data_IF_966590237426
#
_entry.id   IF_966590237426
#
_cell.length_a   1.000
_cell.length_b   1.000
_cell.length_c   1.000
_cell.angle_alpha   90.00
_cell.angle_beta   90.00
_cell.angle_gamma   90.00
#
_symmetry.space_group_name_H-M   'P 1'
#
loop_
_entity.id
_entity.type
_entity.pdbx_description
1 polymer ?
#
# COMPACT_ATOMS: atom_id res chain seq x y z
N UNK A 1 3.25 5.60 -3.39
CA UNK A 1 4.03 6.10 -2.55
C UNK A 1 2.90 6.29 -1.20
N UNK A 2 3.14 7.13 -0.27
CA UNK A 2 2.22 7.22 1.21
C UNK A 2 0.95 7.43 0.74
N UNK A 3 -0.40 7.24 1.15
CA UNK A 3 -1.65 7.71 0.93
C UNK A 3 -2.15 7.37 -0.42
N UNK A 4 -1.74 6.21 -0.46
CA UNK A 4 -2.44 5.42 -1.67
C UNK A 4 -2.22 6.33 -3.17
N UNK A 5 -0.98 7.14 -3.27
CA UNK A 5 -0.96 8.09 -4.14
C UNK A 5 0.46 7.11 -5.31
N UNK A 6 -0.62 6.53 -6.33
CA UNK A 6 -0.18 5.97 -8.00
C UNK A 6 1.16 6.58 -8.26
N UNK A 7 1.34 6.09 -9.54
CA UNK A 7 1.83 6.49 -10.69
C UNK A 7 1.54 7.91 -11.19
N UNK A 8 0.68 7.81 -11.91
CA UNK A 8 -0.47 9.02 -12.73
C UNK A 8 -0.43 10.21 -11.58
N UNK A 9 -0.97 9.82 -10.28
CA UNK A 9 -0.67 11.18 -9.37
C UNK A 9 0.29 11.80 -9.36
N UNK A 10 1.62 10.85 -9.12
CA UNK A 10 3.18 11.24 -8.39
C UNK A 10 3.42 12.29 -9.82
N UNK A 11 3.64 11.86 -10.94
CA UNK A 11 3.57 12.49 -12.21
C UNK A 11 3.30 14.09 -12.03
N UNK A 12 1.66 13.66 -11.89
CA UNK A 12 0.75 14.72 -11.73
C UNK A 12 1.11 15.88 -10.53
N UNK A 13 1.80 14.97 -9.58
CA UNK A 13 2.20 16.11 -8.13
C UNK A 13 3.59 16.59 -8.27
N UNK A 14 4.48 16.15 -9.24
CA UNK A 14 5.70 16.14 -8.88
C UNK A 14 6.41 17.28 -10.76
N UNK A 15 5.77 16.97 -11.76
CA UNK A 15 6.05 17.40 -12.91
C UNK A 15 5.05 17.92 -13.24
N UNK A 16 3.85 17.90 -13.17
CA UNK A 16 3.07 19.22 -13.88
C UNK A 16 2.34 20.29 -12.64
N UNK A 17 2.13 19.97 -11.29
CA UNK A 17 1.46 20.72 -10.95
C UNK A 17 2.62 21.91 -10.81
N UNK A 18 3.66 21.83 -10.47
CA UNK A 18 4.96 22.65 -10.31
C UNK A 18 5.16 23.82 -11.10
N UNK A 19 4.95 23.20 -12.41
CA UNK A 19 5.40 24.11 -13.52
C UNK A 19 3.95 25.00 -13.81
N UNK A 20 2.96 24.18 -13.75
CA UNK A 20 1.44 24.90 -13.70
C UNK A 20 1.49 26.42 -12.85
N UNK A 21 2.10 25.56 -11.35
CA UNK A 21 2.17 26.87 -10.25
C UNK A 21 2.88 28.02 -10.23
N UNK A 22 4.08 27.53 -11.08
CA UNK A 22 4.96 29.10 -11.50
C UNK A 22 4.07 29.34 -12.47
N UNK A 23 4.05 29.14 -14.20
CA UNK A 23 3.32 29.86 -14.96
C UNK A 23 1.92 30.60 -14.29
N UNK A 24 1.07 30.07 -13.46
CA UNK A 24 0.13 31.00 -12.97
C UNK A 24 0.96 31.97 -11.73
N UNK A 25 1.69 31.85 -11.34
CA UNK A 25 2.19 33.07 -10.48
C UNK A 25 3.14 33.91 -11.34
N UNK A 26 3.51 33.46 -12.37
CA UNK A 26 4.39 34.70 -13.61
C UNK A 26 3.09 35.43 -13.86
N UNK A 27 2.30 34.68 -14.56
CA UNK A 27 1.37 35.38 -15.38
C UNK A 27 0.83 36.66 -14.65
N UNK A 28 -0.01 36.04 -13.21
CA UNK A 28 -0.61 37.43 -12.42
C UNK A 28 0.34 38.59 -12.18
N UNK A 29 1.84 38.45 -11.83
CA UNK A 29 2.80 39.35 -11.95
C UNK A 29 3.00 40.31 -13.29
N UNK A 30 3.21 39.54 -14.20
CA UNK A 30 3.49 39.82 -15.45
C UNK A 30 2.62 41.13 -15.81
N UNK A 31 1.14 40.57 -15.36
CA UNK A 31 0.08 41.61 -15.67
C UNK A 31 0.87 43.43 -14.83
N UNK A 32 1.47 42.84 -13.77
CA UNK A 32 1.61 43.92 -12.72
C UNK A 32 3.07 44.89 -13.08
N UNK A 33 4.09 43.78 -13.71
CA UNK A 33 5.21 44.86 -14.02
C UNK A 33 5.96 43.45 -14.36
N UNK A 34 6.42 43.62 -15.95
CA UNK A 34 7.37 43.03 -16.98
C UNK A 34 9.02 43.16 -16.53
N UNK A 35 8.90 43.95 -16.23
CA UNK A 35 10.49 44.31 -16.51
C UNK A 35 11.26 42.89 -15.30
N UNK A 36 10.77 42.48 -14.58
CA UNK A 36 11.52 41.54 -13.40
C UNK A 36 11.21 40.63 -13.85
N UNK A 37 10.26 39.65 -14.99
CA UNK A 37 9.86 38.59 -15.13
C UNK A 37 11.15 37.47 -14.96
N UNK A 38 12.33 37.40 -15.33
CA UNK A 38 13.62 36.46 -14.92
C UNK A 38 13.86 36.34 -14.12
N UNK A 39 14.07 37.02 -13.56
CA UNK A 39 14.75 36.86 -11.93
C UNK A 39 13.27 36.16 -10.72
N UNK A 40 12.81 36.71 -11.00
CA UNK A 40 11.28 36.38 -10.57
C UNK A 40 11.43 34.88 -11.10
N UNK A 41 10.92 34.62 -12.44
CA UNK A 41 10.68 32.88 -12.79
C UNK A 41 11.78 31.96 -11.78
N UNK A 42 13.09 32.17 -11.76
CA UNK A 42 14.45 31.55 -10.87
C UNK A 42 13.92 31.49 -9.54
N UNK A 43 13.36 32.20 -9.12
CA UNK A 43 12.81 32.52 -7.46
C UNK A 43 11.53 31.89 -6.80
N UNK A 44 10.52 31.39 -8.24
CA UNK A 44 9.61 31.07 -8.21
C UNK A 44 9.99 29.40 -7.95
N UNK A 45 11.25 29.10 -9.35
CA UNK A 45 11.18 27.60 -9.55
C UNK A 45 11.90 27.53 -8.28
N UNK A 46 12.93 28.12 -7.03
CA UNK A 46 13.10 27.43 -6.48
C UNK A 46 12.10 27.08 -4.95
N UNK A 47 11.29 28.08 -5.24
CA UNK A 47 10.74 28.01 -4.15
C UNK A 47 9.46 26.73 -4.52
N UNK A 48 9.40 26.46 -5.73
CA UNK A 48 8.35 25.42 -6.10
C UNK A 48 9.41 23.76 -6.15
N UNK A 49 10.24 24.46 -6.20
CA UNK A 49 11.58 23.44 -5.96
C UNK A 49 11.76 22.88 -4.58
N UNK A 50 11.76 23.72 -3.39
CA UNK A 50 11.78 23.41 -2.04
C UNK A 50 10.37 22.90 -2.16
N UNK A 51 9.41 23.46 -1.93
CA UNK A 51 7.99 22.57 -1.57
C UNK A 51 7.76 20.94 -2.12
N UNK A 52 8.11 20.96 -3.35
CA UNK A 52 8.40 19.35 -4.16
C UNK A 52 8.96 18.05 -3.20
N UNK A 53 10.18 19.16 -2.51
CA UNK A 53 11.17 18.23 -1.95
C UNK A 53 10.53 18.14 -0.56
N UNK A 54 10.01 19.20 -0.03
CA UNK A 54 9.09 18.95 1.40
C UNK A 54 8.16 17.72 1.44
N UNK A 55 7.23 17.97 0.79
CA UNK A 55 6.34 17.36 -0.10
C UNK A 55 6.79 15.77 -0.45
N UNK A 56 7.62 15.53 -1.14
CA UNK A 56 8.05 14.20 -1.36
C UNK A 56 8.18 13.49 0.14
N UNK A 57 9.13 14.11 1.06
CA UNK A 57 9.76 13.93 2.21
C UNK A 57 8.22 13.24 2.89
N UNK A 58 7.01 13.85 2.88
CA UNK A 58 5.60 13.84 3.61
C UNK A 58 5.03 12.50 2.60
N UNK A 59 5.25 12.49 1.05
CA UNK A 59 4.36 11.42 1.02
C UNK A 59 5.24 10.39 0.70
N UNK A 60 6.61 10.52 0.68
CA UNK A 60 7.81 8.74 1.21
C UNK A 60 7.27 7.71 1.68
N UNK A 61 6.92 6.44 1.21
CA UNK A 61 6.85 5.27 1.82
C UNK A 61 7.52 5.22 3.55
N UNK A 62 8.71 5.40 3.48
CA UNK A 62 9.86 5.19 4.08
C UNK A 62 9.22 6.26 5.53
N UNK A 63 8.68 7.41 5.28
CA UNK A 63 8.50 7.77 6.27
C UNK A 63 6.89 7.69 6.84
N UNK A 64 6.15 6.52 6.27
CA UNK A 64 4.83 6.31 6.82
C UNK A 64 4.36 5.42 7.90
N UNK A 65 3.48 5.52 8.53
CA UNK A 65 3.22 4.54 9.68
C UNK A 65 2.98 3.46 9.10
N UNK A 66 2.91 2.33 10.33
CA UNK A 66 2.27 0.99 10.05
C UNK A 66 1.05 0.86 9.63
N UNK A 67 0.05 1.64 9.76
CA UNK A 67 -1.20 1.83 9.14
C UNK A 67 -0.82 2.13 7.51
N UNK A 68 0.19 2.81 7.23
CA UNK A 68 0.28 3.42 5.74
C UNK A 68 1.06 2.18 5.20
N UNK A 69 2.12 1.58 5.44
CA UNK A 69 2.38 -0.02 5.14
C UNK A 69 1.54 -0.86 4.76
N UNK A 70 0.88 -0.86 5.68
CA UNK A 70 -0.45 -2.26 5.45
C UNK A 70 -1.43 -1.78 4.30
N UNK A 71 -1.94 -0.22 3.98
CA UNK A 71 -3.06 -0.24 3.26
C UNK A 71 -2.08 -0.37 1.94
N UNK A 72 -0.75 0.12 1.54
CA UNK A 72 0.51 -0.31 0.58
C UNK A 72 0.34 -1.39 -0.05
N UNK A 73 0.32 -2.28 1.10
CA UNK A 73 0.74 -3.34 0.85
C UNK A 73 -0.69 -4.45 0.59
N UNK A 74 -1.70 -4.15 1.11
CA UNK A 74 -3.00 -4.78 0.49
C UNK A 74 -3.20 -5.01 -0.61
N UNK A 75 -2.98 -3.21 -1.36
CA UNK A 75 -3.19 -2.38 -2.43
C UNK A 75 -2.16 -3.45 -3.55
N UNK A 76 -1.22 -3.91 -3.20
CA UNK A 76 0.05 -4.87 -3.89
C UNK A 76 -0.57 -6.15 -4.42
N UNK A 77 -0.82 -7.15 -2.96
CA UNK A 77 -1.63 -7.96 -2.97
C UNK A 77 -2.81 -8.61 -3.36
N UNK A 78 -3.81 -7.21 -3.62
CA UNK A 78 -5.00 -7.18 -4.94
C UNK A 78 -4.49 -7.20 -6.35
N UNK A 79 -3.92 -6.84 -6.32
CA UNK A 79 -3.02 -6.02 -8.03
C UNK A 79 -2.11 -7.55 -8.31
N UNK A 80 -1.90 -8.21 -7.38
CA UNK A 80 -1.07 -9.87 -7.46
C UNK A 80 -1.80 -10.86 -7.68
N UNK A 81 -3.00 -10.49 -7.03
CA UNK A 81 -4.10 -11.94 -6.88
C UNK A 81 -5.15 -12.15 -7.91
N UNK A 82 -5.66 -10.55 -8.15
CA UNK A 82 -6.76 -10.58 -8.85
C UNK A 82 -6.61 -11.01 -10.16
N UNK A 83 -7.23 -12.13 -11.00
CA UNK A 83 -7.11 -12.46 -12.02
C UNK A 83 -8.23 -12.28 -12.98
N UNK A 84 -7.98 -11.37 -13.89
CA UNK A 84 -8.61 -10.55 -14.60
C UNK A 84 -7.93 -8.83 -14.92
N UNK A 85 -8.11 -8.74 -16.53
CA UNK A 85 -7.86 -7.23 -16.96
C UNK A 85 -9.03 -6.46 -16.10
N UNK A 86 -9.94 -6.66 -15.75
CA UNK A 86 -10.82 -6.01 -15.12
C UNK A 86 -11.45 -6.27 -13.59
N UNK A 87 -11.89 -5.35 -12.62
CA UNK A 87 -12.06 -5.54 -11.21
C UNK A 87 -11.54 -6.05 -10.30
N UNK A 88 -11.05 -4.96 -9.41
CA UNK A 88 -10.01 -5.40 -8.41
C UNK A 88 -11.01 -6.09 -7.23
N UNK A 89 -10.89 -7.60 -7.94
CA UNK A 89 -11.63 -8.60 -6.90
C UNK A 89 -11.47 -8.77 -5.46
N UNK A 90 -11.37 -7.80 -4.57
CA UNK A 90 -11.13 -8.00 -3.17
C UNK A 90 -12.05 -9.25 -2.44
N UNK A 91 -12.77 -9.72 -3.23
CA UNK A 91 -13.69 -10.86 -2.51
C UNK A 91 -13.30 -12.37 -3.35
N UNK A 92 -12.34 -12.49 -3.46
CA UNK A 92 -11.42 -13.63 -4.04
C UNK A 92 -11.01 -14.48 -2.45
N UNK A 93 -11.16 -15.38 -2.51
CA UNK A 93 -10.47 -16.69 -1.21
C UNK A 93 -9.07 -16.30 -1.24
N UNK A 94 -8.23 -16.32 -2.63
CA UNK A 94 -6.72 -16.05 -2.86
C UNK A 94 -6.53 -14.36 -1.93
N UNK A 95 -6.79 -13.53 -2.64
CA UNK A 95 -6.75 -12.35 -2.33
C UNK A 95 -6.90 -12.04 -0.72
N UNK A 96 -8.29 -12.57 0.06
CA UNK A 96 -8.41 -12.27 1.31
C UNK A 96 -7.24 -13.48 2.43
N UNK A 97 -7.13 -14.98 1.43
CA UNK A 97 -6.12 -15.57 2.30
C UNK A 97 -4.74 -15.09 2.35
N UNK A 98 -4.33 -14.03 1.12
CA UNK A 98 -3.19 -13.28 0.99
C UNK A 98 -3.03 -11.87 1.88
N UNK A 99 -4.03 -11.17 2.11
CA UNK A 99 -4.22 -10.61 3.09
C UNK A 99 -3.78 -10.92 4.43
N UNK A 100 -5.15 -11.89 5.26
CA UNK A 100 -4.48 -12.76 6.24
C UNK A 100 -3.11 -12.98 6.34
N UNK A 101 -2.06 -13.67 5.65
CA UNK A 101 -1.19 -13.56 5.29
C UNK A 101 -0.19 -12.56 6.20
N UNK A 102 -0.28 -11.14 5.63
CA UNK A 102 0.07 -10.32 5.64
C UNK A 102 0.20 -9.41 7.06
N UNK A 103 -1.33 -9.61 7.71
CA UNK A 103 -1.86 -9.46 8.92
C UNK A 103 -1.16 -10.11 10.01
N UNK A 104 -1.31 -11.65 9.79
CA UNK A 104 -0.67 -12.68 10.66
C UNK A 104 0.50 -12.38 10.93
N UNK A 105 1.97 -11.68 9.78
CA UNK A 105 3.09 -11.85 9.86
C UNK A 105 3.09 -10.32 10.86
N UNK A 106 2.59 -9.25 10.74
CA UNK A 106 2.32 -7.98 11.27
C UNK A 106 2.48 -8.28 13.02
N UNK A 107 1.33 -8.93 12.86
CA UNK A 107 1.36 -9.36 14.45
C UNK A 107 2.02 -10.20 15.21
N UNK A 108 2.19 -10.98 14.41
CA UNK A 108 3.71 -12.09 15.02
C UNK A 108 4.45 -11.19 15.28
N UNK A 109 4.90 -10.31 14.32
CA UNK A 109 6.59 -9.31 14.54
C UNK A 109 6.13 -8.64 15.83
N UNK A 110 5.32 -8.06 15.82
CA UNK A 110 4.42 -7.15 17.51
C UNK A 110 4.58 -7.96 18.54
N UNK A 111 3.86 -9.60 18.33
CA UNK A 111 4.39 -10.52 19.70
C UNK A 111 5.82 -10.75 20.19
N UNK A 112 6.81 -10.77 18.83
CA UNK A 112 8.17 -11.63 19.41
C UNK A 112 8.49 -10.78 20.29
N UNK A 113 8.46 -9.38 19.98
CA UNK A 113 8.50 -7.70 20.86
C UNK A 113 8.13 -7.95 22.02
N UNK A 114 6.66 -7.80 22.04
CA UNK A 114 5.72 -7.62 22.98
C UNK A 114 5.38 -9.41 23.43
N UNK A 115 5.74 -9.50 24.77
CA UNK A 115 5.26 -11.22 24.95
C UNK A 115 4.50 -10.85 25.95
N UNK A 116 4.00 -10.09 26.56
CA UNK A 116 2.63 -10.09 27.59
C UNK A 116 1.62 -9.25 27.07
N UNK A 117 1.67 -9.58 25.79
CA UNK A 117 0.16 -9.03 24.95
C UNK A 117 -0.75 -9.90 24.55
N UNK A 118 -1.68 -10.57 25.69
CA UNK A 118 -2.42 -11.73 25.18
C UNK A 118 -3.65 -11.70 24.51
N UNK A 119 -4.27 -10.39 24.76
CA UNK A 119 -5.41 -10.01 23.24
C UNK A 119 -4.43 -9.92 21.89
N UNK A 120 -3.26 -9.42 21.79
CA UNK A 120 -2.63 -9.91 19.99
C UNK A 120 -2.64 -11.13 19.98
N UNK A 121 -2.26 -11.72 21.06
CA UNK A 121 -1.98 -13.37 20.57
C UNK A 121 -3.48 -13.98 20.30
N UNK A 122 -4.61 -13.74 21.17
CA UNK A 122 -5.63 -14.06 20.57
C UNK A 122 -6.31 -13.34 19.25
N UNK A 123 -6.34 -12.27 18.97
CA UNK A 123 -6.20 -11.86 17.56
C UNK A 123 -5.01 -12.46 16.54
N UNK A 124 -4.15 -12.70 16.97
CA UNK A 124 -3.29 -13.60 15.82
C UNK A 124 -3.93 -14.77 16.01
N UNK A 125 -4.61 -16.06 16.68
CA UNK A 125 -5.38 -17.15 16.71
C UNK A 125 -6.87 -16.66 15.66
N UNK A 126 -7.33 -15.73 16.10
CA UNK A 126 -8.42 -15.45 15.13
C UNK A 126 -8.31 -15.67 13.82
N UNK A 127 -7.14 -14.98 13.05
CA UNK A 127 -6.55 -14.62 11.70
C UNK A 127 -6.29 -15.61 11.45
N UNK A 128 -5.59 -16.34 12.55
CA UNK A 128 -5.16 -18.40 11.44
C UNK A 128 -5.84 -18.58 11.23
N UNK A 129 -7.06 -18.81 11.91
CA UNK A 129 -8.60 -19.71 11.87
C UNK A 129 -9.32 -18.89 10.54
N UNK A 130 -9.11 -17.57 10.55
CA UNK A 130 -9.83 -16.95 9.45
C UNK A 130 -9.28 -17.44 8.12
N UNK A 131 -7.76 -17.45 7.79
CA UNK A 131 -6.84 -17.75 6.52
C UNK A 131 -7.48 -18.99 6.36
N UNK A 132 -7.41 -20.43 7.45
CA UNK A 132 -7.51 -21.79 6.95
C UNK A 132 -8.77 -22.02 6.70
N UNK A 133 -10.00 -20.98 7.62
CA UNK A 133 -11.56 -20.97 6.57
C UNK A 133 -11.49 -20.88 5.03
N UNK A 134 -11.09 -19.58 5.05
CA UNK A 134 -10.72 -19.32 3.45
C UNK A 134 -10.06 -20.60 2.68
N UNK A 135 -8.54 -21.19 3.32
CA UNK A 135 -8.37 -21.99 2.40
C UNK A 135 -8.67 -23.37 2.25
N UNK A 136 -9.69 -23.70 3.36
CA UNK A 136 -10.60 -24.85 3.15
C UNK A 136 -11.68 -24.54 2.24
N UNK A 137 -12.10 -23.37 2.07
CA UNK A 137 -12.90 -23.28 1.43
C UNK A 137 -12.21 -23.61 -0.28
N UNK A 138 -11.39 -22.79 -0.53
CA UNK A 138 -10.60 -22.66 -1.78
C UNK A 138 -10.68 -24.32 -2.39
N UNK A 139 -9.62 -24.66 -1.40
CA UNK A 139 -9.45 -26.45 -1.75
C UNK A 139 -10.76 -27.43 -2.01
N UNK A 140 -11.75 -26.96 -1.64
CA UNK A 140 -13.09 -27.52 -1.77
C UNK A 140 -13.96 -27.04 -3.35
N UNK A 141 -13.72 -26.13 -3.48
CA UNK A 141 -13.99 -24.85 -5.05
C UNK A 141 -13.26 -25.77 -6.37
N UNK A 142 -11.78 -25.47 -5.90
CA UNK A 142 -10.86 -25.88 -6.78
C UNK A 142 -9.65 -25.84 -6.08
N UNK A 143 -8.73 -27.35 -6.48
CA UNK A 143 -7.62 -27.94 -5.61
C UNK A 143 -6.71 -27.26 -6.51
N UNK A 144 -6.24 -26.84 -7.76
CA UNK A 144 -5.58 -26.42 -8.87
C UNK A 144 -4.84 -24.70 -7.99
N UNK A 145 -6.20 -24.03 -7.89
CA UNK A 145 -6.32 -22.53 -7.51
C UNK A 145 -5.36 -22.39 -6.09
N UNK A 146 -6.00 -23.58 -4.83
CA UNK A 146 -5.42 -23.79 -3.73
C UNK A 146 -4.11 -24.28 -3.75
N UNK A 147 -3.44 -25.25 -4.11
CA UNK A 147 -2.16 -25.65 -4.52
C UNK A 147 -1.20 -24.36 -4.80
N UNK A 148 -1.52 -23.55 -5.63
CA UNK A 148 -0.84 -22.25 -6.73
C UNK A 148 -1.33 -21.56 -5.50
N UNK A 149 -2.19 -20.66 -4.92
CA UNK A 149 -2.42 -20.09 -3.74
C UNK A 149 -1.17 -20.46 -2.66
N UNK A 150 -1.80 -21.39 -2.21
CA UNK A 150 -0.37 -21.68 -1.21
C UNK A 150 1.10 -21.37 -1.48
N UNK A 151 1.38 -21.57 -2.06
CA UNK A 151 2.66 -21.90 -2.80
C UNK A 151 3.08 -19.99 -2.76
N UNK A 152 2.11 -19.36 -3.56
CA UNK A 152 2.48 -17.69 -3.72
C UNK A 152 2.75 -17.53 -2.69
N UNK A 153 1.45 -17.88 -1.13
CA UNK A 153 1.80 -16.89 0.23
C UNK A 153 2.47 -17.92 0.99
N UNK A 154 3.39 -18.94 0.49
CA UNK A 154 4.27 -19.62 1.36
C UNK A 154 3.89 -19.95 2.68
N UNK A 155 2.54 -20.94 2.46
CA UNK A 155 1.96 -21.27 3.59
C UNK A 155 1.97 -23.28 3.25
N UNK A 156 2.30 -24.01 4.05
CA UNK A 156 2.74 -25.57 3.92
C UNK A 156 0.69 -25.99 4.58
N UNK A 157 0.42 -27.02 3.16
CA UNK A 157 -0.62 -27.64 3.68
C UNK A 157 -1.43 -28.24 5.03
N UNK A 158 -0.12 -28.44 5.66
CA UNK A 158 -0.44 -29.07 7.18
C UNK A 158 -1.17 -27.77 7.56
N UNK A 159 -0.44 -26.43 8.00
CA UNK A 159 -1.11 -25.48 8.64
C UNK A 159 -3.19 -25.44 8.09
N UNK A 160 -2.87 -25.70 7.29
CA UNK A 160 -4.70 -25.59 6.60
C UNK A 160 -5.81 -27.27 7.19
N UNK A 161 -5.05 -27.99 7.28
CA UNK A 161 -5.75 -29.32 7.26
C UNK A 161 -5.74 -30.18 8.49
N UNK A 162 -4.87 -29.37 9.73
CA UNK A 162 -5.01 -30.17 10.81
C UNK A 162 -6.10 -29.45 11.82
N UNK A 163 -5.98 -29.77 13.16
CA UNK A 163 -6.03 -29.02 14.06
C UNK A 163 -5.53 -27.98 14.65
N UNK A 164 -5.72 -26.59 14.36
CA UNK A 164 -4.98 -25.64 14.53
C UNK A 164 -4.76 -25.21 16.25
N UNK A 165 -3.36 -25.82 16.35
CA UNK A 165 -2.92 -25.65 17.73
C UNK A 165 -1.71 -24.20 17.54
N UNK A 166 -2.39 -22.74 18.23
CA UNK A 166 -1.88 -21.69 17.97
C UNK A 166 -1.26 -21.76 19.01
#
# INVERSE_FOLDING_TARGET
>A
MNFGVGEQERELLFDVLPNLSIEGSISERAKHNPAALAREEKYADAREAQKAVQFARLVALRNANAKGILFENKRRIVAAFSESEDVVDTGRPEVQAAIYTVRIRAVWNHLMEQKKDFISRQRLRELVHKRAKVLRYLKRVDIDRYERCLERIGVEPESVEGELVV
#
